data_IF_772882048525
#
_entry.id   IF_772882048525
#
_cell.length_a   1.000
_cell.length_b   1.000
_cell.length_c   1.000
_cell.angle_alpha   90.00
_cell.angle_beta   90.00
_cell.angle_gamma   90.00
#
_symmetry.space_group_name_H-M   'P 1'
#
loop_
_entity.id
_entity.type
_entity.pdbx_description
1 polymer ?
#
# COMPACT_ATOMS: atom_id res chain seq x y z
N UNK A 1 -9.33 11.87 5.16
CA UNK A 1 -10.27 11.51 6.43
C UNK A 1 -11.40 12.87 6.30
N UNK A 2 -11.45 13.97 6.06
CA UNK A 2 -12.37 14.84 5.91
C UNK A 2 -13.05 14.40 5.03
N UNK A 3 -12.13 14.48 3.56
CA UNK A 3 -12.92 15.00 2.36
C UNK A 3 -12.87 13.36 1.75
N UNK A 4 -13.09 12.52 2.75
CA UNK A 4 -13.94 10.93 2.07
C UNK A 4 -15.29 11.25 2.95
N UNK A 5 -15.25 12.13 3.98
CA UNK A 5 -16.57 11.81 4.70
C UNK A 5 -17.38 13.23 4.11
N UNK A 6 -16.87 14.22 3.26
CA UNK A 6 -17.69 14.63 2.30
C UNK A 6 -18.07 13.85 0.94
N UNK A 7 -17.01 13.36 0.05
CA UNK A 7 -17.52 12.51 -0.98
C UNK A 7 -18.53 11.48 -0.38
N UNK A 8 -18.53 10.62 0.59
CA UNK A 8 -19.60 9.49 0.90
C UNK A 8 -20.51 10.26 1.47
N UNK A 9 -20.92 11.57 1.83
CA UNK A 9 -22.26 11.87 2.28
C UNK A 9 -22.50 12.31 0.85
N UNK A 10 -22.12 13.27 0.33
CA UNK A 10 -22.45 13.64 -1.42
C UNK A 10 -22.89 12.54 -2.37
N UNK A 11 -22.15 11.41 -2.24
CA UNK A 11 -23.07 9.63 -2.56
C UNK A 11 -24.19 9.46 -2.05
N UNK A 12 -24.11 10.13 -0.97
CA UNK A 12 -25.52 9.06 -0.04
C UNK A 12 -27.08 9.86 -0.80
N UNK A 13 -26.42 11.21 -0.90
CA UNK A 13 -27.43 12.38 -1.44
C UNK A 13 -27.75 11.98 -2.93
N UNK A 14 -26.59 11.89 -3.40
CA UNK A 14 -26.46 11.78 -4.56
C UNK A 14 -27.60 10.43 -5.37
N UNK A 15 -26.79 9.75 -4.34
CA UNK A 15 -28.15 7.72 -4.47
C UNK A 15 -28.65 7.84 -4.18
N UNK A 16 -29.51 8.58 -2.91
CA UNK A 16 -30.94 9.03 -2.67
C UNK A 16 -31.91 9.98 -4.26
N UNK A 17 -31.25 11.11 -4.57
CA UNK A 17 -31.56 11.88 -5.57
C UNK A 17 -31.72 10.79 -6.61
N UNK A 18 -30.75 10.11 -7.12
CA UNK A 18 -30.98 9.59 -8.19
C UNK A 18 -32.71 8.51 -8.41
N UNK A 19 -32.68 7.59 -6.69
CA UNK A 19 -33.86 7.12 -7.04
C UNK A 19 -35.10 8.03 -7.02
N UNK A 20 -34.93 8.58 -6.13
CA UNK A 20 -36.02 10.13 -6.39
C UNK A 20 -36.66 10.39 -7.80
N UNK A 21 -35.35 11.01 -8.93
CA UNK A 21 -35.62 10.77 -10.41
C UNK A 21 -36.12 10.31 -11.01
N UNK A 22 -35.88 8.80 -10.74
CA UNK A 22 -36.59 7.76 -11.22
C UNK A 22 -37.78 7.24 -10.82
N UNK A 23 -38.34 7.10 -9.32
CA UNK A 23 -39.43 7.37 -9.28
C UNK A 23 -40.55 8.16 -9.96
N UNK A 24 -40.00 9.81 -9.94
CA UNK A 24 -40.88 10.52 -11.02
C UNK A 24 -40.81 10.49 -11.91
N UNK A 25 -40.11 9.96 -12.72
CA UNK A 25 -40.25 9.16 -14.75
C UNK A 25 -41.23 8.30 -14.57
N UNK A 26 -41.10 7.11 -13.62
CA UNK A 26 -42.14 5.61 -13.18
C UNK A 26 -43.09 6.41 -13.04
N UNK A 27 -43.74 7.70 -12.49
CA UNK A 27 -44.59 8.10 -12.18
C UNK A 27 -45.08 7.34 -10.69
N UNK A 28 -44.32 7.40 -9.78
CA UNK A 28 -44.44 7.20 -8.29
C UNK A 28 -44.64 5.68 -7.93
N UNK A 29 -44.29 4.48 -8.55
CA UNK A 29 -44.25 3.72 -8.46
C UNK A 29 -43.41 2.58 -7.58
N UNK A 30 -41.81 3.48 -7.47
CA UNK A 30 -41.50 3.05 -6.35
C UNK A 30 -41.68 3.28 -4.72
N UNK A 31 -41.49 2.07 -3.85
CA UNK A 31 -41.29 2.19 -2.73
C UNK A 31 -40.53 3.48 -1.94
N UNK A 32 -41.14 3.52 -1.13
CA UNK A 32 -40.48 5.11 -0.17
C UNK A 32 -39.10 4.80 0.38
N UNK A 33 -39.06 3.18 0.68
CA UNK A 33 -38.04 3.04 1.67
C UNK A 33 -36.37 2.39 0.75
N UNK A 34 -36.87 2.76 -0.93
CA UNK A 34 -35.61 2.76 -2.02
C UNK A 34 -34.84 3.77 -1.92
N UNK A 35 -35.40 5.23 -1.63
CA UNK A 35 -34.34 6.21 -1.41
C UNK A 35 -32.99 5.99 -0.45
N UNK A 36 -33.48 5.73 1.13
CA UNK A 36 -32.80 5.59 1.50
C UNK A 36 -31.65 4.50 2.04
N UNK A 37 -32.03 2.82 1.31
CA UNK A 37 -31.43 1.85 1.04
C UNK A 37 -30.49 2.40 -0.40
N UNK A 38 -30.97 3.09 -1.48
CA UNK A 38 -30.00 3.58 -2.64
C UNK A 38 -28.76 4.66 -1.81
N UNK A 39 -29.43 5.59 -0.68
CA UNK A 39 -27.94 6.37 -0.28
C UNK A 39 -27.60 5.89 0.49
N UNK A 40 -27.51 4.51 1.37
CA UNK A 40 -26.28 3.73 2.07
C UNK A 40 -25.86 2.78 1.14
N UNK A 41 -26.29 2.50 0.38
CA UNK A 41 -25.61 1.28 -1.05
C UNK A 41 -24.50 2.27 -1.64
N UNK A 42 -25.01 3.44 -1.97
CA UNK A 42 -24.12 4.90 -3.02
C UNK A 42 -23.24 4.80 -1.63
N UNK A 43 -23.74 5.08 -0.27
CA UNK A 43 -22.36 5.56 0.26
C UNK A 43 -21.23 4.52 0.86
N UNK A 44 -21.84 3.39 1.30
CA UNK A 44 -20.68 2.39 0.75
C UNK A 44 -19.75 2.04 -0.26
N UNK A 45 -20.87 1.65 -1.90
CA UNK A 45 -19.70 1.90 -2.54
C UNK A 45 -18.75 3.05 -2.92
N UNK A 46 -19.43 4.34 -2.70
CA UNK A 46 -18.37 5.35 -2.51
C UNK A 46 -16.61 4.87 -1.52
N UNK A 47 -17.31 4.37 -0.63
CA UNK A 47 -15.97 4.18 0.51
C UNK A 47 -14.98 2.90 0.18
N UNK A 48 -15.82 1.73 -0.22
CA UNK A 48 -15.32 0.58 -0.99
C UNK A 48 -13.88 1.30 -2.22
N UNK A 49 -14.81 2.05 -3.50
CA UNK A 49 -13.90 2.28 -4.31
C UNK A 49 -13.15 3.42 -3.84
N UNK A 50 -12.96 4.33 -2.82
CA UNK A 50 -12.27 5.01 -2.31
C UNK A 50 -11.15 4.27 -1.37
N UNK A 51 -11.21 2.81 -0.67
CA UNK A 51 -10.15 2.00 -0.37
C UNK A 51 -9.52 1.52 -1.62
N UNK A 52 -10.26 0.89 -2.34
CA UNK A 52 -9.49 -0.06 -3.72
C UNK A 52 -8.68 0.63 -4.36
N UNK A 53 -8.83 2.23 -4.76
CA UNK A 53 -8.36 3.19 -5.55
C UNK A 53 -7.08 3.80 -4.77
N UNK A 54 -6.83 3.77 -3.70
CA UNK A 54 -5.80 4.19 -2.69
C UNK A 54 -4.10 3.80 -3.47
N UNK A 55 -4.06 2.27 -3.37
CA UNK A 55 -2.77 1.43 -3.91
C UNK A 55 -2.73 1.96 -5.01
N UNK A 56 -3.27 2.09 -6.43
CA UNK A 56 -2.85 2.89 -7.39
C UNK A 56 -2.75 3.82 -7.50
N UNK A 57 -3.49 4.99 -7.37
CA UNK A 57 -3.18 6.57 -6.70
C UNK A 57 -2.03 6.35 -5.96
N UNK A 58 -1.69 5.95 -5.14
CA UNK A 58 -0.37 6.40 -4.65
C UNK A 58 1.04 5.78 -5.26
N UNK A 59 1.01 4.59 -5.79
CA UNK A 59 1.85 4.10 -6.97
C UNK A 59 2.13 4.99 -8.20
N UNK A 60 1.17 5.29 -8.43
CA UNK A 60 1.39 6.63 -10.14
C UNK A 60 2.12 8.11 -9.18
N UNK A 61 1.98 8.29 -7.87
CA UNK A 61 2.60 9.02 -7.69
C UNK A 61 4.34 9.12 -7.29
N UNK A 62 4.40 8.12 -7.08
CA UNK A 62 5.83 7.54 -7.11
C UNK A 62 6.47 7.91 -7.86
N UNK A 63 8.00 9.12 -7.33
CA UNK A 63 9.11 9.41 -8.20
C UNK A 63 9.50 8.09 -9.23
N UNK A 64 10.40 8.57 -10.28
CA UNK A 64 11.04 7.67 -11.17
C UNK A 64 12.14 7.38 -10.00
N UNK A 65 12.39 5.66 -10.02
CA UNK A 65 13.58 5.07 -9.69
C UNK A 65 12.92 4.63 -8.47
N UNK A 66 11.58 4.94 -7.44
CA UNK A 66 10.76 4.13 -6.44
C UNK A 66 10.26 3.32 -7.41
N UNK A 67 10.55 1.21 -6.91
CA UNK A 67 9.97 0.38 -7.13
C UNK A 67 9.24 -0.32 -5.77
N UNK A 68 7.94 -0.37 -6.73
CA UNK A 68 7.45 -1.47 -5.65
C UNK A 68 7.57 -2.75 -5.78
N UNK A 69 8.20 -3.62 -4.70
CA UNK A 69 8.71 -4.76 -4.28
C UNK A 69 7.78 -5.67 -4.11
N UNK A 70 7.14 -5.56 -3.08
CA UNK A 70 6.00 -6.28 -2.48
C UNK A 70 4.59 -5.43 -2.04
N UNK A 71 3.83 -6.00 -2.78
CA UNK A 71 2.30 -5.83 -1.63
C UNK A 71 1.69 -6.77 -0.81
N UNK A 72 1.30 -6.22 0.05
CA UNK A 72 0.68 -6.89 1.28
C UNK A 72 -1.09 -6.81 1.47
N UNK A 73 -1.77 -8.06 0.93
CA UNK A 73 -3.01 -8.16 0.43
C UNK A 73 -3.91 -8.63 2.28
N UNK A 74 -5.07 -8.03 2.14
CA UNK A 74 -5.83 -8.31 3.75
C UNK A 74 -7.08 -8.93 3.20
N UNK A 75 -7.30 -9.77 4.05
CA UNK A 75 -8.53 -10.18 3.87
C UNK A 75 -9.34 -10.33 5.44
N UNK A 76 -10.34 -9.98 5.44
CA UNK A 76 -11.31 -9.59 6.46
C UNK A 76 -12.88 -10.13 6.46
N UNK A 77 -13.23 -11.09 7.42
CA UNK A 77 -14.38 -11.83 8.02
C UNK A 77 -15.66 -10.71 7.48
N UNK A 78 -15.50 -9.67 8.08
CA UNK A 78 -16.32 -8.99 7.65
C UNK A 78 -16.79 -8.05 6.66
N UNK A 79 -15.73 -8.51 5.81
CA UNK A 79 -15.48 -7.91 4.36
C UNK A 79 -15.66 -9.15 3.23
N UNK A 80 -16.56 -9.62 3.42
CA UNK A 80 -16.77 -11.33 2.44
C UNK A 80 -16.08 -10.82 0.75
N UNK A 81 -16.11 -9.89 0.34
CA UNK A 81 -15.82 -9.02 -1.10
C UNK A 81 -14.05 -9.23 -0.75
N UNK A 82 -13.86 -9.22 -0.29
CA UNK A 82 -11.89 -9.60 0.30
C UNK A 82 -11.28 -10.55 -0.03
N UNK A 83 -12.46 -11.61 0.18
CA UNK A 83 -11.73 -13.45 -0.21
C UNK A 83 -11.99 -13.22 -1.45
N UNK A 84 -12.73 -12.78 -2.71
CA UNK A 84 -12.84 -12.84 -3.94
C UNK A 84 -11.94 -11.60 -4.70
N UNK A 85 -11.72 -10.57 -4.04
CA UNK A 85 -11.24 -9.70 -4.28
C UNK A 85 -10.18 -9.01 -3.64
N UNK A 86 -8.81 -9.63 -3.34
CA UNK A 86 -8.05 -8.95 -2.29
C UNK A 86 -7.74 -7.17 -2.30
N UNK A 87 -7.98 -6.90 -1.01
CA UNK A 87 -7.59 -5.70 -0.64
C UNK A 87 -5.76 -5.13 -0.22
N UNK A 88 -5.69 -4.59 -1.11
CA UNK A 88 -4.08 -4.03 -0.85
C UNK A 88 -4.24 -3.43 0.55
N UNK A 89 -4.19 -3.54 1.56
CA UNK A 89 -3.42 -3.13 2.40
C UNK A 89 -2.11 -2.57 2.87
N UNK A 90 -1.55 -2.98 2.59
CA UNK A 90 0.33 -2.43 2.95
C UNK A 90 0.87 -2.36 1.64
N UNK A 91 2.12 -1.88 1.23
CA UNK A 91 2.94 -2.36 0.42
C UNK A 91 4.49 -1.71 0.61
N UNK A 92 5.50 -2.30 -0.02
CA UNK A 92 6.88 -1.74 0.27
C UNK A 92 7.10 -1.47 -1.11
N UNK A 93 7.76 -0.19 -1.50
CA UNK A 93 8.74 0.42 -2.03
C UNK A 93 9.93 0.70 -1.92
N UNK A 94 11.04 0.60 -2.91
CA UNK A 94 12.57 0.37 -3.03
C UNK A 94 12.80 1.43 -4.11
N UNK A 95 13.42 2.61 -3.20
CA UNK A 95 14.64 3.42 -4.33
C UNK A 95 15.62 2.84 -4.52
N UNK A 96 15.63 2.39 -6.21
CA UNK A 96 16.50 1.84 -6.34
C UNK A 96 17.70 2.92 -7.09
N UNK A 97 17.43 4.24 -7.35
CA UNK A 97 18.01 5.14 -7.23
C UNK A 97 19.36 5.61 -6.68
N UNK A 98 19.08 4.88 -5.02
CA UNK A 98 19.55 5.48 -3.77
C UNK A 98 20.25 4.37 -3.96
N UNK A 99 20.28 2.96 -4.24
CA UNK A 99 21.46 2.16 -4.14
C UNK A 99 22.89 2.27 -3.77
N UNK A 100 23.10 1.75 -2.73
CA UNK A 100 24.72 2.07 -2.36
C UNK A 100 25.55 0.50 -1.95
N UNK A 101 26.92 1.00 -3.11
CA UNK A 101 27.53 -0.67 -2.26
C UNK A 101 28.57 -0.45 -2.26
N UNK A 102 29.61 -0.99 -1.31
CA UNK A 102 30.52 -1.14 -0.71
C UNK A 102 31.32 -1.50 -1.38
N UNK A 103 33.33 -0.96 -1.81
CA UNK A 103 34.14 -1.75 -2.50
C UNK A 103 34.39 -2.64 -1.87
N UNK A 104 34.61 -3.30 -0.26
CA UNK A 104 35.25 -3.80 -0.10
C UNK A 104 34.18 -4.97 0.49
N UNK A 105 32.89 -4.65 0.20
CA UNK A 105 31.92 -5.66 0.10
C UNK A 105 30.71 -5.53 -0.64
N UNK A 106 31.41 -6.23 -2.27
CA UNK A 106 30.44 -6.03 -2.84
C UNK A 106 28.99 -7.05 -3.32
N UNK A 107 28.91 -7.65 -2.03
CA UNK A 107 27.73 -8.46 -2.11
C UNK A 107 26.74 -8.11 -1.57
N UNK A 108 27.13 -6.67 -0.72
CA UNK A 108 26.49 -6.05 0.17
C UNK A 108 25.83 -4.87 -0.49
N UNK A 109 24.43 -4.25 -0.54
CA UNK A 109 23.77 -3.76 -1.33
C UNK A 109 23.01 -2.84 -0.26
N UNK A 110 22.73 -1.36 0.07
CA UNK A 110 21.99 -0.71 0.91
C UNK A 110 20.96 0.36 -0.04
N UNK A 111 20.18 -0.14 0.39
CA UNK A 111 18.63 0.75 -0.25
C UNK A 111 17.58 1.17 0.72
N UNK A 112 17.16 2.32 0.21
CA UNK A 112 15.95 3.01 0.82
C UNK A 112 14.48 2.21 1.02
N UNK A 113 14.15 1.56 1.55
CA UNK A 113 12.53 1.47 1.90
C UNK A 113 11.67 2.37 2.39
N UNK A 114 10.60 2.03 2.01
CA UNK A 114 9.50 2.82 2.10
C UNK A 114 7.95 1.98 2.20
N UNK A 115 7.66 2.03 3.42
CA UNK A 115 6.49 0.93 3.71
C UNK A 115 5.45 2.40 4.05
N UNK A 116 4.85 2.02 2.84
CA UNK A 116 3.07 2.37 2.79
C UNK A 116 2.11 1.48 3.47
N UNK A 117 1.11 2.05 4.42
CA UNK A 117 -0.29 1.81 4.63
C UNK A 117 -1.12 2.31 4.53
N UNK A 118 -2.51 2.12 4.03
CA UNK A 118 -3.82 2.80 4.00
C UNK A 118 -4.09 3.61 5.10
N UNK A 119 -3.71 3.32 6.40
CA UNK A 119 -4.23 3.97 7.66
C UNK A 119 -2.73 4.04 8.42
N UNK A 120 -1.41 3.84 8.02
CA UNK A 120 -0.29 4.66 8.76
C UNK A 120 0.21 5.55 8.09
N UNK A 121 1.23 6.16 8.86
CA UNK A 121 2.25 7.14 7.98
C UNK A 121 3.51 6.47 7.20
N UNK A 122 3.45 6.66 6.31
CA UNK A 122 4.75 6.53 5.25
C UNK A 122 5.90 6.42 6.51
N UNK A 123 6.57 5.02 6.40
CA UNK A 123 8.04 4.96 7.53
C UNK A 123 8.88 4.74 6.38
N UNK A 124 10.08 5.20 6.26
CA UNK A 124 11.39 5.31 5.62
C UNK A 124 12.35 4.43 6.34
N UNK A 125 13.06 3.31 6.15
CA UNK A 125 14.25 2.29 6.86
C UNK A 125 15.17 2.00 5.39
N UNK A 126 16.23 2.54 6.28
CA UNK A 126 17.52 1.59 5.24
C UNK A 126 17.41 -0.16 5.65
N UNK A 127 17.28 -0.40 4.35
CA UNK A 127 17.22 -1.91 3.86
C UNK A 127 18.63 -2.71 3.61
N UNK A 128 19.70 -2.89 4.27
CA UNK A 128 20.72 -3.81 3.63
C UNK A 128 20.41 -4.89 3.53
N UNK A 129 21.24 -5.24 2.56
CA UNK A 129 20.69 -6.81 1.87
C UNK A 129 22.14 -7.08 1.69
N UNK A 130 22.40 -8.67 2.20
CA UNK A 130 23.52 -9.63 1.85
C UNK A 130 22.79 -10.24 0.11
N UNK A 131 23.80 -9.81 -1.15
CA UNK A 131 22.95 -10.59 -2.31
C UNK A 131 23.71 -11.74 -2.48
N UNK A 132 24.48 -12.43 -1.69
CA UNK A 132 25.59 -14.01 -1.92
C UNK A 132 24.39 -14.67 -0.62
N UNK A 133 24.03 -14.42 0.37
CA UNK A 133 23.98 -14.96 1.38
C UNK A 133 22.10 -14.88 1.56
N UNK A 134 21.50 -14.57 0.37
CA UNK A 134 19.67 -14.19 0.77
C UNK A 134 19.35 -13.81 1.96
N UNK A 135 20.10 -12.25 2.84
CA UNK A 135 19.62 -12.16 3.91
C UNK A 135 19.37 -10.38 3.90
N UNK A 136 18.25 -10.08 4.44
CA UNK A 136 18.63 -8.62 4.80
C UNK A 136 18.23 -8.07 5.94
N UNK A 137 18.65 -6.73 6.44
CA UNK A 137 18.27 -5.91 7.98
C UNK A 137 17.71 -5.01 7.49
N UNK A 138 16.84 -4.81 8.20
CA UNK A 138 16.14 -3.20 8.19
C UNK A 138 17.26 -2.31 9.16
N UNK A 139 17.77 -1.65 8.91
CA UNK A 139 18.24 -0.57 9.57
C UNK A 139 17.63 0.62 10.69
N UNK A 140 17.37 -0.05 11.82
CA UNK A 140 17.00 0.89 12.43
C UNK A 140 17.65 1.90 13.66
N UNK A 141 17.14 2.19 14.88
CA UNK A 141 17.91 3.14 15.27
C UNK A 141 19.15 2.19 16.34
N UNK A 142 20.67 2.57 16.14
CA UNK A 142 21.89 1.86 17.06
C UNK A 142 22.58 1.10 16.28
N UNK A 143 22.68 1.55 14.83
CA UNK A 143 23.43 0.61 14.23
C UNK A 143 24.61 1.34 13.96
N UNK A 144 25.44 1.01 14.40
CA UNK A 144 27.33 1.17 13.86
C UNK A 144 27.71 0.99 12.72
N UNK A 145 28.18 1.66 12.19
CA UNK A 145 29.23 1.35 10.76
C UNK A 145 30.84 1.73 11.37
N UNK A 146 31.29 0.47 11.08
CA UNK A 146 32.80 0.07 11.78
C UNK A 146 33.33 0.55 9.80
N UNK A 147 34.67 1.26 10.41
CA UNK A 147 35.54 1.49 9.05
C UNK A 147 35.85 0.83 8.25
N UNK A 148 35.37 -0.80 8.30
CA UNK A 148 35.62 -1.93 7.42
C UNK A 148 34.14 -1.85 6.49
N UNK A 149 33.22 -1.66 6.86
CA UNK A 149 31.89 -1.57 6.15
C UNK A 149 31.14 -2.21 7.17
N UNK A 150 31.85 -3.57 8.06
CA UNK A 150 31.14 -3.99 9.39
C UNK A 150 30.23 -3.35 9.67
N UNK A 151 28.92 -4.08 9.69
CA UNK A 151 27.48 -3.80 11.01
C UNK A 151 27.31 -4.29 11.83
N UNK A 152 27.55 -3.27 12.95
CA UNK A 152 27.13 -4.02 14.58
C UNK A 152 25.66 -3.64 14.97
N UNK A 153 24.68 -4.44 15.82
CA UNK A 153 23.71 -4.11 15.77
C UNK A 153 22.40 -4.31 14.96
N UNK A 154 22.97 -4.76 13.46
CA UNK A 154 21.82 -5.20 12.50
C UNK A 154 21.44 -6.59 13.06
N UNK A 155 19.56 -6.25 12.95
CA UNK A 155 18.89 -7.70 13.06
C UNK A 155 19.09 -8.28 11.89
N UNK A 156 19.44 -9.38 11.20
CA UNK A 156 19.77 -9.81 10.43
C UNK A 156 18.26 -10.84 9.84
N UNK A 157 18.07 -11.03 8.96
CA UNK A 157 16.57 -11.96 9.01
C UNK A 157 16.69 -12.90 7.69
N UNK A 158 17.32 -13.87 7.71
CA UNK A 158 16.93 -14.85 6.44
C UNK A 158 15.51 -14.58 5.38
N UNK A 159 15.90 -14.36 4.08
CA UNK A 159 14.47 -14.74 3.50
C UNK A 159 15.00 -15.85 2.20
N UNK A 160 13.37 -16.28 2.46
CA UNK A 160 13.27 -17.09 0.80
C UNK A 160 13.66 -16.26 -0.36
N UNK A 161 14.80 -17.53 -1.35
CA UNK A 161 15.18 -16.82 -2.88
C UNK A 161 14.17 -15.92 -3.35
N UNK A 162 12.72 -15.70 -2.57
CA UNK A 162 11.65 -15.42 -3.56
C UNK A 162 11.09 -14.23 -3.23
N UNK A 163 12.18 -13.54 -2.02
CA UNK A 163 12.20 -12.38 -1.11
C UNK A 163 12.02 -11.30 -2.30
N UNK A 164 10.72 -10.28 -2.54
CA UNK A 164 10.83 -9.36 -3.62
C UNK A 164 11.59 -8.31 -3.45
N UNK A 165 11.47 -7.97 -2.05
CA UNK A 165 12.27 -7.07 -1.89
C UNK A 165 13.93 -6.75 -1.77
N UNK A 166 14.53 -8.37 -1.08
CA UNK A 166 15.75 -8.81 -1.56
C UNK A 166 16.01 -8.60 -3.17
N UNK A 167 15.40 -9.53 -4.11
CA UNK A 167 15.61 -9.59 -5.18
C UNK A 167 15.76 -8.13 -5.97
N UNK A 168 14.69 -7.22 -5.64
CA UNK A 168 14.01 -6.11 -6.32
C UNK A 168 16.03 -5.42 -6.11
N UNK A 169 16.30 -5.45 -4.52
CA UNK A 169 17.39 -4.43 -4.56
C UNK A 169 18.78 -5.36 -5.07
N UNK A 170 18.83 -6.31 -5.13
CA UNK A 170 19.66 -6.59 -5.30
C UNK A 170 20.09 -7.23 -7.15
N UNK A 171 18.89 -7.37 -7.73
CA UNK A 171 18.49 -7.15 -9.21
C UNK A 171 18.76 -5.40 -9.60
N UNK A 172 18.28 -4.77 -8.91
CA UNK A 172 19.02 -3.04 -9.44
C UNK A 172 20.32 -3.03 -9.29
N UNK A 173 20.84 -2.67 -10.43
CA UNK A 173 22.75 -2.83 -10.90
C UNK A 173 22.69 -3.44 -11.75
#
# INVERSE_FOLDING_TARGET
>A
MFLELIGTFIAGVAGAGLVMLINHVLGGRLPRWFAPVAAGAAMLLATISSEYSWFSRTKDTLPDGIVVAETVESKAFYRPWTYLFPFTERFVAIDTATIQTHPKQPGMKLAQAYFFGRWSPVNKLPVLTDCTTSRRAALADGIIFEEGGSISGAQWVSVPENDRITSTICGAG
#
